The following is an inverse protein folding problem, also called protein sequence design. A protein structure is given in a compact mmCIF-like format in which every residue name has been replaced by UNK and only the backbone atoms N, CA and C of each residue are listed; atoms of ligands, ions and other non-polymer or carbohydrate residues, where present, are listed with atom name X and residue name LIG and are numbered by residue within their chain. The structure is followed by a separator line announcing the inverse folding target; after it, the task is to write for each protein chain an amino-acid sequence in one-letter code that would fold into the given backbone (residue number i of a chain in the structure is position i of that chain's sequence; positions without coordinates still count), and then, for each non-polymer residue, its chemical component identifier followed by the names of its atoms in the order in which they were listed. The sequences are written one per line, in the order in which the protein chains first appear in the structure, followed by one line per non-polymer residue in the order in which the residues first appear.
data_IF_341507852013
#
_entry.id   IF_341507852013
#
_cell.length_a   1.000
_cell.length_b   1.000
_cell.length_c   1.000
_cell.angle_alpha   90.00
_cell.angle_beta   90.00
_cell.angle_gamma   90.00
#
_symmetry.space_group_name_H-M   'P 1'
#
loop_
_entity.id
_entity.type
_entity.pdbx_description
1 polymer ?
#
# COMPACT_ATOMS: atom_id res chain seq x y z
N UNK A 1 2.44 -4.81 -17.38
CA UNK A 1 2.16 -5.85 -17.26
C UNK A 1 1.19 -5.85 -15.54
N UNK A 2 0.48 -6.02 -16.06
CA UNK A 2 -0.72 -6.28 -15.30
C UNK A 2 -0.83 -7.49 -14.12
N UNK A 3 -0.02 -7.69 -13.41
CA UNK A 3 0.02 -8.60 -12.07
C UNK A 3 -1.71 -8.77 -11.55
N UNK A 4 -2.39 -9.56 -11.79
CA UNK A 4 -4.09 -9.41 -11.23
C UNK A 4 -3.58 -9.61 -9.57
N UNK A 5 -3.78 -8.93 -8.92
CA UNK A 5 -3.43 -8.34 -7.64
C UNK A 5 -3.72 -9.26 -6.74
N UNK A 6 -3.42 -10.59 -6.90
CA UNK A 6 -4.21 -11.96 -5.93
C UNK A 6 -3.34 -11.71 -4.69
N UNK A 7 -4.16 -11.74 -3.75
CA UNK A 7 -3.74 -11.81 -1.62
C UNK A 7 -3.00 -12.83 -1.92
N UNK A 8 -2.18 -13.02 -0.98
CA UNK A 8 -0.90 -14.23 -0.74
C UNK A 8 -1.21 -14.69 0.75
N UNK A 9 -2.17 -15.49 0.62
CA UNK A 9 -2.21 -16.60 1.63
C UNK A 9 -1.53 -17.96 1.15
N UNK A 10 -0.74 -18.67 1.85
CA UNK A 10 0.00 -19.72 1.69
C UNK A 10 -0.70 -20.58 0.37
N UNK A 11 -0.32 -20.21 -0.69
CA UNK A 11 -0.86 -21.49 -2.11
C UNK A 11 -1.81 -20.63 -3.12
N UNK A 12 -1.75 -19.34 -2.92
CA UNK A 12 -2.67 -18.01 -3.77
C UNK A 12 -1.64 -17.42 -4.67
N UNK A 13 -0.28 -17.44 -4.05
CA UNK A 13 0.47 -16.70 -4.59
C UNK A 13 0.74 -17.04 -6.03
N UNK A 14 -0.14 -16.72 -7.38
CA UNK A 14 0.39 -17.45 -8.38
C UNK A 14 -0.16 -16.56 -9.46
N UNK A 15 -0.24 -16.79 -11.05
CA UNK A 15 -1.15 -16.15 -11.92
C UNK A 15 -2.36 -16.40 -12.18
N UNK A 16 -3.15 -16.37 -13.36
CA UNK A 16 -4.21 -16.96 -14.39
C UNK A 16 -3.34 -18.51 -14.82
N UNK A 17 -2.10 -18.31 -15.18
CA UNK A 17 -1.75 -19.35 -15.25
C UNK A 17 -1.18 -20.93 -14.81
N UNK A 18 -1.33 -20.36 -13.54
CA UNK A 18 -0.88 -21.27 -12.05
C UNK A 18 0.58 -21.16 -11.61
N UNK A 19 1.30 -20.17 -12.49
CA UNK A 19 2.50 -19.78 -12.28
C UNK A 19 3.14 -18.96 -11.00
N UNK A 20 3.67 -19.94 -9.69
CA UNK A 20 4.07 -19.43 -8.22
C UNK A 20 4.92 -18.19 -8.89
N UNK A 21 4.54 -17.55 -7.25
CA UNK A 21 5.10 -16.17 -7.18
C UNK A 21 4.98 -15.32 -7.93
N UNK A 22 4.01 -15.45 -8.83
CA UNK A 22 3.30 -13.89 -9.67
C UNK A 22 1.77 -13.28 -9.19
N UNK A 23 2.18 -12.86 -8.20
CA UNK A 23 1.14 -11.98 -6.99
C UNK A 23 2.10 -10.77 -6.22
N UNK A 24 1.63 -9.77 -6.04
CA UNK A 24 2.22 -8.73 -5.17
C UNK A 24 3.10 -9.06 -3.96
N UNK A 25 2.70 -10.06 -3.28
CA UNK A 25 3.43 -10.65 -2.33
C UNK A 25 5.01 -11.15 -2.91
N UNK A 26 4.79 -12.04 -4.24
CA UNK A 26 6.08 -12.21 -4.76
C UNK A 26 6.88 -11.20 -5.43
N UNK A 27 6.33 -10.65 -5.81
CA UNK A 27 6.96 -9.35 -6.32
C UNK A 27 7.36 -8.44 -5.22
N UNK A 28 6.90 -8.27 -4.13
CA UNK A 28 7.85 -7.63 -2.65
C UNK A 28 8.98 -8.38 -3.07
N UNK A 29 8.94 -9.65 -2.67
CA UNK A 29 9.79 -10.52 -2.05
C UNK A 29 10.91 -10.21 -3.57
N UNK A 30 10.70 -10.52 -4.85
CA UNK A 30 11.84 -10.34 -5.76
C UNK A 30 12.58 -9.17 -5.76
N UNK A 31 11.38 -8.27 -5.71
CA UNK A 31 12.10 -6.35 -6.10
C UNK A 31 12.75 -5.92 -4.63
N UNK A 32 12.48 -6.88 -3.26
CA UNK A 32 13.24 -6.83 -2.51
C UNK A 32 14.62 -7.35 -2.54
N UNK A 33 14.51 -8.47 -2.73
CA UNK A 33 16.20 -9.82 -3.28
C UNK A 33 16.62 -8.69 -4.46
N UNK A 34 16.13 -8.15 -5.49
CA UNK A 34 17.40 -7.52 -6.27
C UNK A 34 17.75 -6.14 -5.33
N UNK A 35 17.38 -5.24 -4.56
CA UNK A 35 17.68 -4.25 -3.81
C UNK A 35 18.79 -4.90 -2.89
N UNK A 36 18.74 -5.60 -2.42
CA UNK A 36 19.92 -6.23 -1.88
C UNK A 36 21.07 -6.20 -3.06
N UNK A 37 21.30 -6.35 -4.18
CA UNK A 37 22.35 -6.38 -4.63
C UNK A 37 23.30 -5.44 -4.73
N UNK A 38 22.24 -3.64 -4.16
CA UNK A 38 22.76 -2.18 -4.52
C UNK A 38 24.19 -2.24 -4.45
N UNK A 39 25.02 -2.65 -3.43
CA UNK A 39 26.50 -2.59 -3.00
C UNK A 39 27.25 -3.65 -3.86
N UNK A 40 26.80 -4.56 -4.51
CA UNK A 40 27.60 -5.06 -6.00
C UNK A 40 27.61 -4.59 -6.75
N UNK A 41 28.72 -4.21 -7.22
CA UNK A 41 29.48 -3.83 -8.72
C UNK A 41 28.76 -4.66 -9.65
N UNK A 42 28.06 -5.75 -10.32
CA UNK A 42 27.47 -6.43 -10.91
C UNK A 42 26.54 -6.49 -10.75
N UNK A 43 25.33 -5.59 -10.39
CA UNK A 43 24.02 -5.82 -10.47
C UNK A 43 23.51 -5.87 -11.65
N UNK A 44 23.10 -6.72 -12.41
CA UNK A 44 22.35 -7.14 -13.74
C UNK A 44 20.79 -5.96 -13.63
N UNK A 45 20.45 -5.62 -12.43
CA UNK A 45 18.79 -5.05 -12.55
C UNK A 45 19.21 -3.74 -12.67
N UNK A 46 17.95 -3.06 -12.51
CA UNK A 46 17.69 -1.88 -12.39
C UNK A 46 17.51 -1.40 -11.18
N UNK A 47 18.19 -1.17 -10.74
CA UNK A 47 17.70 -0.87 -9.14
C UNK A 47 16.62 0.35 -8.70
N UNK A 48 16.71 1.14 -9.83
CA UNK A 48 15.67 2.55 -9.19
C UNK A 48 14.63 1.86 -10.02
N UNK A 49 14.15 0.94 -10.92
CA UNK A 49 13.21 0.14 -11.15
C UNK A 49 12.69 -0.73 -9.76
N UNK A 50 13.45 -1.55 -9.46
CA UNK A 50 13.19 -2.16 -8.18
C UNK A 50 12.62 -1.67 -6.93
N UNK A 51 13.46 -0.29 -6.51
CA UNK A 51 13.03 0.65 -5.82
C UNK A 51 11.39 1.03 -6.01
N UNK A 52 10.95 1.86 -6.73
CA UNK A 52 9.98 1.95 -7.48
C UNK A 52 8.87 1.00 -7.48
N UNK A 53 9.37 0.03 -7.61
CA UNK A 53 7.87 -1.32 -7.89
C UNK A 53 7.51 -1.60 -6.70
N UNK A 54 8.93 -2.44 -5.61
CA UNK A 54 9.12 -2.07 -4.11
C UNK A 54 8.33 -1.16 -3.33
N UNK A 55 8.44 -0.04 -3.59
CA UNK A 55 7.55 1.25 -2.66
C UNK A 55 6.23 1.01 -3.36
N UNK A 56 5.75 0.62 -4.48
CA UNK A 56 4.07 0.82 -5.16
C UNK A 56 3.74 -0.82 -4.50
N UNK A 57 4.48 -1.62 -4.51
CA UNK A 57 3.45 -3.02 -4.42
C UNK A 57 3.35 -3.05 -2.39
N UNK A 58 4.33 -2.41 -2.42
CA UNK A 58 3.98 -2.52 -0.22
C UNK A 58 2.85 -1.50 0.12
N UNK A 59 2.66 -0.69 -0.94
CA UNK A 59 1.39 -0.04 -0.80
C UNK A 59 0.26 -0.12 -1.35
N UNK A 60 0.10 -1.26 -2.62
CA UNK A 60 -0.82 -2.23 -2.92
C UNK A 60 -0.94 -3.17 -2.32
N UNK A 61 -0.36 -4.04 -1.13
CA UNK A 61 -0.26 -4.73 -0.80
C UNK A 61 -1.35 -4.72 0.57
N UNK A 62 -1.25 -3.46 1.06
CA UNK A 62 -2.07 -2.71 2.51
C UNK A 62 -3.48 -2.17 1.83
N UNK A 63 -3.92 -2.45 0.57
CA UNK A 63 -5.20 -2.09 -0.04
C UNK A 63 -5.50 -2.92 0.32
N UNK A 64 -6.75 -3.37 1.09
CA UNK A 64 -7.64 -4.38 1.40
C UNK A 64 -7.90 -4.89 0.11
N UNK A 65 -8.52 -4.41 -0.80
CA UNK A 65 -9.08 -5.27 -1.88
C UNK A 65 -8.20 -5.42 -2.95
N UNK A 66 -7.14 -5.29 -3.06
CA UNK A 66 -5.75 -5.76 -3.58
C UNK A 66 -5.51 -7.42 -3.02
N UNK A 67 -6.00 -7.60 -2.07
CA UNK A 67 -5.86 -9.23 -1.78
C UNK A 67 -7.43 -9.11 -1.46
N UNK A 68 -8.56 -9.31 -2.01
CA UNK A 68 -9.61 -9.82 -2.43
C UNK A 68 -10.03 -10.99 -2.92
N UNK A 69 -11.43 -11.12 -2.90
CA UNK A 69 -11.54 -12.17 -4.07
C UNK A 69 -11.69 -12.29 -5.43
N UNK A 70 -11.12 -13.74 -5.77
CA UNK A 70 -10.81 -13.79 -7.03
C UNK A 70 -11.95 -14.15 -8.17
N UNK A 71 -13.22 -14.27 -7.34
CA UNK A 71 -15.26 -14.15 -7.83
C UNK A 71 -15.14 -12.84 -8.75
N UNK A 72 -14.93 -11.80 -7.60
CA UNK A 72 -15.04 -10.29 -7.80
C UNK A 72 -14.22 -9.87 -8.55
N UNK A 73 -12.95 -9.94 -8.72
CA UNK A 73 -11.48 -9.53 -9.17
C UNK A 73 -11.50 -8.64 -7.71
N UNK A 74 -11.36 -8.42 -7.07
CA UNK A 74 -11.11 -7.94 -5.89
C UNK A 74 -12.18 -6.51 -5.87
N UNK A 75 -13.49 -6.95 -5.90
CA UNK A 75 -14.73 -6.28 -5.70
C UNK A 75 -14.42 -4.74 -7.20
N UNK A 76 -14.13 -5.52 -8.44
CA UNK A 76 -13.93 -4.50 -9.42
C UNK A 76 -15.28 -4.72 -10.22
N UNK A 77 -15.59 -6.41 -9.67
CA UNK A 77 -17.46 -7.05 -10.28
C UNK A 77 -18.26 -6.14 -9.74
N UNK A 78 -18.21 -5.53 -8.62
CA UNK A 78 -19.35 -5.10 -7.81
C UNK A 78 -19.39 -3.53 -8.29
N UNK A 79 -20.88 -3.56 -9.15
CA UNK A 79 -20.98 -2.02 -9.47
C UNK A 79 -21.91 -1.57 -8.08
N UNK A 80 -21.01 -0.13 -7.61
CA UNK A 80 -22.09 0.56 -6.33
C UNK A 80 -22.23 2.28 -6.70
N UNK A 81 -22.57 2.99 -5.98
CA UNK A 81 -22.66 4.50 -6.27
C UNK A 81 -22.34 4.78 -4.91
N UNK A 82 -20.86 5.90 -5.29
CA UNK A 82 -20.47 6.76 -4.51
C UNK A 82 -21.32 7.92 -4.50
N UNK A 83 -21.97 8.07 -2.94
CA UNK A 83 -22.73 9.23 -3.33
C UNK A 83 -23.53 9.28 -4.34
N UNK A 84 -23.23 10.27 -5.39
CA UNK A 84 -24.54 10.23 -6.43
C UNK A 84 -23.43 9.85 -7.72
N UNK A 85 -22.09 9.50 -7.43
CA UNK A 85 -21.20 8.97 -8.81
C UNK A 85 -21.87 7.62 -8.74
N UNK A 86 -21.85 6.61 -10.33
CA UNK A 86 -21.64 5.28 -10.41
C UNK A 86 -20.53 4.86 -10.23
N UNK A 87 -20.00 3.88 -9.63
CA UNK A 87 -18.50 3.62 -9.17
C UNK A 87 -18.24 1.60 -9.09
N UNK A 88 -16.75 1.09 -9.20
CA UNK A 88 -17.02 -0.01 -8.53
C UNK A 88 -16.88 0.01 -7.30
N UNK A 89 -16.58 -1.07 -6.42
CA UNK A 89 -16.18 -1.15 -5.01
C UNK A 89 -14.43 -1.15 -4.76
N UNK A 90 -14.00 -1.58 -5.83
CA UNK A 90 -12.42 -2.25 -5.50
C UNK A 90 -11.95 -0.17 -5.90
N UNK A 91 -12.76 0.49 -6.66
CA UNK A 91 -12.36 1.78 -6.79
C UNK A 91 -12.76 3.10 -5.72
N UNK A 92 -13.51 2.56 -4.76
CA UNK A 92 -14.25 3.18 -3.69
C UNK A 92 -13.40 2.61 -2.56
N UNK A 93 -12.44 1.96 -2.50
CA UNK A 93 -11.98 1.32 -1.23
C UNK A 93 -10.67 1.60 -1.23
N UNK A 94 -9.78 2.32 -2.58
CA UNK A 94 -8.57 2.60 -2.92
C UNK A 94 -8.09 3.06 -1.83
N UNK A 95 -6.88 2.79 -1.35
CA UNK A 95 -5.52 3.19 -0.63
C UNK A 95 -4.46 3.49 -1.72
N UNK A 96 -4.17 4.99 -1.73
CA UNK A 96 -3.61 5.45 -2.95
C UNK A 96 -2.14 5.27 -2.41
N UNK A 97 -0.85 4.72 -3.26
CA UNK A 97 -0.06 4.44 -2.78
C UNK A 97 1.37 5.64 -2.96
N UNK A 98 0.97 6.60 -3.55
CA UNK A 98 1.33 7.61 -3.50
C UNK A 98 1.73 8.39 -1.82
N UNK A 99 0.44 8.31 -1.43
CA UNK A 99 0.18 8.36 0.27
C UNK A 99 1.25 8.18 0.98
N UNK A 100 1.16 6.84 0.93
CA UNK A 100 2.21 6.26 1.80
C UNK A 100 3.28 6.63 1.56
N UNK A 101 4.09 6.70 0.46
CA UNK A 101 4.98 7.17 0.38
C UNK A 101 5.79 9.03 0.74
N UNK A 102 4.00 9.68 0.17
CA UNK A 102 4.64 10.87 1.60
C UNK A 102 4.59 10.95 3.03
N UNK A 103 4.29 10.28 3.47
CA UNK A 103 3.81 9.93 4.76
C UNK A 103 5.42 9.32 5.04
N UNK A 104 6.08 8.62 4.20
CA UNK A 104 7.60 7.90 4.37
C UNK A 104 8.86 9.32 4.42
N UNK A 105 8.85 9.99 3.35
CA UNK A 105 9.34 11.12 2.83
C UNK A 105 9.70 12.52 3.85
N UNK A 106 8.44 12.96 4.45
CA UNK A 106 8.45 13.66 5.19
C UNK A 106 9.07 13.57 7.00
N UNK A 107 9.30 12.51 7.00
CA UNK A 107 9.43 12.27 9.00
C UNK A 107 11.03 11.36 8.94
N UNK A 108 12.16 11.63 7.90
CA UNK A 108 13.41 10.92 8.68
C UNK A 108 13.28 10.18 9.08
N UNK A 109 12.37 8.40 8.70
CA UNK A 109 12.31 7.23 8.98
C UNK A 109 13.35 6.46 8.45
N UNK A 110 13.44 7.00 7.58
CA UNK A 110 14.68 6.61 6.53
C UNK A 110 15.93 6.76 7.15
N UNK A 111 16.62 5.44 7.77
CA UNK A 111 18.63 5.85 8.49
C UNK A 111 19.25 6.57 7.07
N UNK A 112 20.36 7.60 7.48
CA UNK A 112 20.97 8.17 6.86
C UNK A 112 21.59 7.80 5.17
N UNK A 113 21.51 6.12 5.19
CA UNK A 113 22.03 5.40 4.15
C UNK A 113 20.89 5.39 3.34
N UNK A 114 19.97 5.18 3.33
CA UNK A 114 18.71 5.05 3.07
C UNK A 114 18.19 6.16 2.47
N UNK A 115 18.44 7.46 3.03
CA UNK A 115 17.78 8.99 2.51
C UNK A 115 18.45 9.16 1.36
N UNK A 116 20.49 8.76 1.61
CA UNK A 116 21.25 9.09 0.43
C UNK A 116 20.86 8.33 -0.92
N UNK A 117 20.56 7.22 -0.44
CA UNK A 117 20.33 6.40 -1.79
C UNK A 117 19.13 6.21 -2.47
N UNK A 118 17.94 6.80 -1.95
CA UNK A 118 16.73 7.80 -2.00
C UNK A 118 16.88 8.68 -3.21
N UNK A 119 18.06 9.57 -2.12
CA UNK A 119 17.76 11.11 -3.07
C UNK A 119 18.35 10.36 -3.99
N UNK A 120 19.62 9.94 -4.32
CA UNK A 120 20.65 9.58 -5.53
C UNK A 120 20.08 9.67 -6.89
N UNK A 121 19.34 8.65 -6.60
CA UNK A 121 18.38 8.00 -7.79
C UNK A 121 17.13 8.48 -8.56
N UNK A 122 17.26 9.71 -7.97
CA UNK A 122 15.95 11.01 -8.86
C UNK A 122 14.52 10.03 -7.89
N UNK A 123 14.72 9.40 -6.83
CA UNK A 123 13.60 8.62 -6.73
C UNK A 123 11.80 9.83 -6.92
N UNK A 124 11.89 10.43 -6.00
CA UNK A 124 11.32 11.71 -5.52
C UNK A 124 11.27 12.93 -7.09
N UNK A 125 11.78 12.44 -8.03
CA UNK A 125 10.96 13.11 -9.34
C UNK A 125 10.18 12.17 -9.99
N UNK A 126 10.49 10.92 -10.50
CA UNK A 126 10.22 9.87 -10.92
C UNK A 126 8.85 9.52 -10.02
N UNK A 127 8.67 9.66 -9.00
CA UNK A 127 7.76 8.99 -8.38
C UNK A 127 5.94 10.25 -8.41
N UNK A 128 6.75 11.69 -8.23
CA UNK A 128 5.67 12.39 -8.90
C UNK A 128 5.27 12.24 -10.01
N UNK A 129 5.92 11.41 -10.86
CA UNK A 129 5.43 11.09 -12.85
C UNK A 129 4.77 10.09 -12.65
N UNK A 130 4.66 9.21 -11.61
CA UNK A 130 3.49 7.54 -11.40
C UNK A 130 3.04 8.45 -10.81
N UNK A 131 2.14 9.28 -9.93
CA UNK A 131 1.14 9.55 -9.40
C UNK A 131 -0.56 9.94 -9.70
N UNK A 132 -0.16 10.34 -11.04
CA UNK A 132 -1.27 10.42 -11.92
C UNK A 132 -2.29 9.50 -11.88
N UNK A 133 -2.21 8.37 -12.12
CA UNK A 133 -2.89 6.94 -12.43
C UNK A 133 -3.94 6.18 -11.65
N UNK A 134 -3.62 6.84 -10.41
CA UNK A 134 -4.04 6.13 -9.29
C UNK A 134 -5.16 6.37 -8.22
N UNK A 135 -6.21 6.55 -8.72
CA UNK A 135 -7.75 7.47 -7.85
C UNK A 135 -7.66 7.02 -6.62
N UNK A 136 -8.67 7.58 -6.11
CA UNK A 136 -9.71 7.15 -4.31
C UNK A 136 -10.48 8.27 -3.79
N UNK A 137 -11.31 7.50 -4.01
CA UNK A 137 -13.27 8.13 -3.67
C UNK A 137 -13.17 8.57 -2.29
N UNK A 138 -12.44 7.32 -1.53
CA UNK A 138 -12.74 7.33 -0.21
C UNK A 138 -11.43 8.84 0.51
N UNK A 139 -10.28 8.88 0.13
CA UNK A 139 -8.94 9.50 0.49
C UNK A 139 -9.15 11.03 -0.34
N UNK A 140 -9.95 11.37 -1.58
CA UNK A 140 -10.33 12.29 -2.20
C UNK A 140 -11.81 13.24 -1.67
N UNK A 141 -12.78 12.35 -0.65
CA UNK A 141 -13.72 12.71 0.13
C UNK A 141 -13.17 13.32 1.00
N UNK A 142 -11.95 12.47 1.60
CA UNK A 142 -11.84 13.05 3.16
C UNK A 142 -10.94 14.25 3.15
N UNK A 143 -10.20 14.28 1.92
CA UNK A 143 -9.15 15.29 1.64
C UNK A 143 -9.93 17.09 1.36
N UNK A 144 -11.27 16.53 0.59
CA UNK A 144 -12.15 17.41 0.31
C UNK A 144 -12.78 18.47 1.20
N UNK A 145 -13.07 17.23 2.80
CA UNK A 145 -14.52 17.23 3.88
C UNK A 145 -13.67 18.35 4.72
N UNK A 146 -12.49 17.34 5.06
CA UNK A 146 -11.54 17.46 6.25
C UNK A 146 -9.87 18.08 6.08
N UNK A 147 -10.02 18.73 4.95
CA UNK A 147 -8.55 19.26 4.62
C UNK A 147 -8.30 20.37 3.58
N UNK A 148 -9.64 20.81 3.13
CA UNK A 148 -9.53 21.68 1.96
C UNK A 148 -8.39 21.39 1.15
N UNK A 149 -8.55 20.34 0.19
CA UNK A 149 -7.69 19.84 -0.48
C UNK A 149 -6.14 19.92 -0.51
N UNK A 150 -5.88 19.80 1.13
CA UNK A 150 -4.55 19.70 1.19
C UNK A 150 -4.00 18.53 1.88
N UNK A 151 -3.03 17.72 0.97
CA UNK A 151 -2.62 16.46 1.27
C UNK A 151 -1.07 16.54 2.25
N UNK A 152 -0.68 17.58 2.22
CA UNK A 152 -0.24 17.74 3.62
C UNK A 152 -0.41 17.59 4.93
N UNK A 153 -1.52 19.07 5.14
CA UNK A 153 -2.10 18.53 6.26
C UNK A 153 -2.70 16.84 6.47
N UNK A 154 -3.43 16.38 5.69
CA UNK A 154 -3.92 14.85 5.89
C UNK A 154 -2.64 13.82 6.17
N UNK A 155 -1.51 13.87 5.68
CA UNK A 155 -0.08 13.04 5.86
C UNK A 155 -0.04 13.78 7.34
N UNK A 156 -0.14 14.90 7.99
CA UNK A 156 0.74 15.17 9.04
C UNK A 156 -0.45 14.92 10.15
N UNK A 157 -1.71 14.55 9.78
CA UNK A 157 -2.46 13.83 10.43
C UNK A 157 -2.21 12.65 10.78
N UNK A 158 -1.62 11.19 10.25
CA UNK A 158 -1.39 10.14 9.63
C UNK A 158 -0.40 10.03 10.60
N UNK A 159 0.80 11.03 10.40
CA UNK A 159 2.15 11.32 11.17
C UNK A 159 1.94 11.21 12.97
N UNK A 160 1.28 12.46 13.31
CA UNK A 160 0.00 12.64 14.41
C UNK A 160 -0.05 11.34 15.02
N UNK A 161 -0.94 10.69 14.53
CA UNK A 161 -1.40 9.34 14.90
C UNK A 161 -0.39 7.94 15.21
N UNK A 162 0.36 8.36 14.33
CA UNK A 162 1.80 7.12 14.13
C UNK A 162 2.86 7.27 15.66
N UNK A 163 2.91 9.37 15.80
CA UNK A 163 4.00 9.04 16.55
C UNK A 163 3.10 9.19 18.13
N UNK A 164 1.99 9.13 18.23
CA UNK A 164 1.05 9.53 19.20
C UNK A 164 0.04 8.20 19.55
N UNK A 165 -1.38 7.87 19.03
CA UNK A 165 -2.05 7.08 19.51
C UNK A 165 -1.80 5.62 18.86
N UNK A 166 -0.82 5.38 17.92
CA UNK A 166 -0.44 4.12 17.01
C UNK A 166 1.32 3.79 18.15
N UNK A 167 1.38 4.60 19.03
CA UNK A 167 3.06 4.51 18.90
C UNK A 167 3.65 3.08 19.63
N UNK A 168 2.65 2.68 20.36
CA UNK A 168 3.22 1.32 20.68
C UNK A 168 2.96 0.02 19.96
N UNK A 169 1.99 0.71 18.36
CA UNK A 169 1.84 -0.20 18.14
C UNK A 169 2.86 -0.92 16.63
N UNK A 170 3.63 0.73 16.64
CA UNK A 170 4.21 0.61 15.45
C UNK A 170 5.48 -0.48 15.40
N UNK A 171 6.00 -0.33 16.93
CA UNK A 171 7.47 -1.72 17.04
C UNK A 171 6.70 -2.88 16.32
N UNK A 172 5.52 -3.35 16.04
CA UNK A 172 5.03 -4.34 15.53
C UNK A 172 4.55 -4.36 14.59
N UNK A 173 4.56 -3.30 13.63
CA UNK A 173 4.44 -3.24 12.53
C UNK A 173 5.79 -3.12 11.58
N UNK A 174 7.10 -2.61 12.38
CA UNK A 174 8.20 -3.11 11.93
C UNK A 174 8.61 -3.90 11.39
N UNK A 175 8.23 -4.85 12.44
CA UNK A 175 8.88 -6.46 13.07
C UNK A 175 8.58 -6.88 11.83
N UNK A 176 9.71 -8.33 11.52
CA UNK A 176 9.37 -9.17 10.62
C UNK A 176 10.28 -10.01 11.08
N UNK A 177 10.13 -11.47 10.42
CA UNK A 177 11.05 -12.51 11.15
C UNK A 177 12.24 -12.48 11.25
N UNK A 178 13.22 -13.22 11.65
CA UNK A 178 14.50 -12.70 12.18
C UNK A 178 15.56 -12.34 10.80
N UNK A 179 15.39 -13.57 9.61
CA UNK A 179 16.02 -13.78 8.75
C UNK A 179 14.97 -13.32 7.21
N UNK A 180 13.91 -12.36 7.76
CA UNK A 180 13.13 -11.96 6.13
C UNK A 180 13.36 -10.05 6.33
N UNK A 181 14.04 -9.66 4.98
CA UNK A 181 14.26 -8.20 4.98
C UNK A 181 12.57 -7.85 4.48
N UNK A 182 11.32 -8.46 4.17
CA UNK A 182 10.33 -8.00 4.03
C UNK A 182 9.48 -9.14 4.10
N UNK A 183 8.32 -8.79 4.82
CA UNK A 183 6.73 -9.93 5.49
C UNK A 183 5.79 -10.33 4.69
N UNK A 184 5.73 -9.78 3.33
CA UNK A 184 4.72 -9.61 2.81
C UNK A 184 3.20 -10.26 2.52
N UNK A 185 3.37 -11.67 3.16
CA UNK A 185 2.56 -12.18 3.66
C UNK A 185 1.86 -12.15 4.94
N UNK A 186 2.71 -11.58 5.73
CA UNK A 186 1.77 -11.06 7.04
C UNK A 186 0.77 -9.60 6.59
N UNK A 187 1.33 -8.84 5.54
CA UNK A 187 0.65 -7.80 5.01
C UNK A 187 -0.75 -8.15 4.30
N UNK A 188 -0.57 -8.90 3.43
CA UNK A 188 -1.68 -9.80 2.60
C UNK A 188 -2.49 -10.34 3.85
N UNK A 189 -2.24 -11.08 4.67
CA UNK A 189 -3.20 -12.05 5.99
C UNK A 189 -3.90 -10.77 6.68
N UNK A 190 -3.54 -9.08 7.26
CA UNK A 190 -4.18 -8.40 7.19
C UNK A 190 -5.10 -8.00 6.70
N UNK A 191 -4.70 -7.84 5.23
CA UNK A 191 -5.24 -6.93 4.05
C UNK A 191 -6.48 -7.82 3.85
N UNK A 192 -6.84 -9.05 3.13
CA UNK A 192 -7.92 -10.00 3.31
C UNK A 192 -8.55 -9.76 4.39
N UNK A 193 -8.28 -10.14 5.85
CA UNK A 193 -9.23 -9.31 6.91
C UNK A 193 -9.50 -8.24 6.95
N UNK A 194 -8.90 -7.16 6.47
CA UNK A 194 -9.42 -5.79 6.27
C UNK A 194 -10.35 -5.73 5.41
N UNK A 195 -11.04 -6.71 4.17
CA UNK A 195 -11.09 -6.88 3.14
C UNK A 195 -12.35 -7.04 3.82
N UNK A 196 -12.55 -8.61 4.11
CA UNK A 196 -13.97 -8.87 4.52
C UNK A 196 -14.55 -8.45 5.74
N UNK A 197 -13.96 -7.95 6.64
CA UNK A 197 -14.25 -6.92 8.14
C UNK A 197 -14.99 -5.72 7.68
N UNK A 198 -14.48 -5.19 6.42
CA UNK A 198 -14.75 -3.74 6.45
C UNK A 198 -14.93 -3.49 5.07
N UNK A 199 -14.17 -3.55 3.74
CA UNK A 199 -14.78 -3.44 2.49
C UNK A 199 -16.14 -3.85 1.81
N UNK A 200 -15.68 -4.76 2.07
CA UNK A 200 -16.76 -6.45 1.35
C UNK A 200 -18.31 -5.95 2.29
N UNK A 201 -17.97 -5.95 3.59
CA UNK A 201 -19.31 -5.72 4.49
C UNK A 201 -20.21 -5.12 4.49
N UNK A 202 -21.48 -5.37 4.67
CA UNK A 202 -22.42 -4.98 3.61
C UNK A 202 -22.96 -3.76 2.86
N UNK A 203 -22.23 -4.51 1.66
CA UNK A 203 -22.01 -4.01 0.23
C UNK A 203 -22.74 -4.96 -0.66
N UNK A 204 -23.59 -4.57 -1.37
CA UNK A 204 -24.44 -5.42 -2.27
C UNK A 204 -23.95 -5.17 -3.62
N UNK A 205 -24.78 -5.57 -4.54
CA UNK A 205 -24.64 -4.86 -6.02
C UNK A 205 -25.25 -3.52 -6.11
N UNK A 206 -25.10 -2.88 -6.60
CA UNK A 206 -25.81 -1.42 -6.75
C UNK A 206 -26.38 -0.52 -5.56
N UNK A 207 -24.98 -0.90 -4.32
CA UNK A 207 -25.83 -0.29 -3.07
C UNK A 207 -24.97 1.45 -3.36
N UNK A 208 -25.27 2.06 -2.63
CA UNK A 208 -25.39 3.60 -2.43
C UNK A 208 -24.31 3.45 -1.03
N UNK A 209 -23.09 3.88 -1.35
CA UNK A 209 -22.24 4.12 0.00
C UNK A 209 -22.17 5.63 0.27
N UNK A 210 -22.70 6.31 1.24
CA UNK A 210 -22.65 7.56 1.98
C UNK A 210 -21.76 7.68 3.08
N UNK A 211 -22.38 8.80 3.62
CA UNK A 211 -21.61 8.78 4.79
C UNK A 211 -21.26 7.96 6.49
N UNK A 212 -22.35 7.26 6.18
CA UNK A 212 -22.42 5.62 7.19
C UNK A 212 -20.59 4.38 7.08
N UNK A 213 -20.97 4.27 5.72
CA UNK A 213 -19.67 3.31 5.14
C UNK A 213 -18.52 4.38 5.17
N UNK A 214 -18.82 5.89 4.50
CA UNK A 214 -16.95 6.49 4.57
C UNK A 214 -16.67 6.59 5.93
N UNK A 215 -17.71 7.40 7.01
CA UNK A 215 -16.83 7.33 8.15
C UNK A 215 -16.60 6.29 8.74
N UNK A 216 -17.48 5.16 9.10
CA UNK A 216 -16.81 4.14 9.33
C UNK A 216 -15.23 3.19 8.35
N UNK A 217 -15.36 2.95 7.63
CA UNK A 217 -14.00 2.64 7.06
C UNK A 217 -12.55 3.67 6.37
N UNK A 218 -12.83 5.05 7.22
CA UNK A 218 -11.94 5.94 7.13
C UNK A 218 -11.10 5.63 7.93
N UNK A 219 -11.00 5.38 9.27
CA UNK A 219 -9.95 4.89 10.62
C UNK A 219 -9.32 3.76 9.63
N UNK A 220 -9.33 2.72 8.95
CA UNK A 220 -9.02 1.69 8.34
C UNK A 220 -8.14 1.89 7.21
N UNK A 221 -8.92 2.98 6.56
CA UNK A 221 -7.95 3.19 5.65
C UNK A 221 -6.44 4.26 5.73
N UNK A 222 -6.95 4.85 6.91
CA UNK A 222 -5.65 5.70 7.93
C UNK A 222 -4.60 4.60 8.38
N UNK A 223 -5.25 3.67 9.08
CA UNK A 223 -4.45 2.47 10.17
C UNK A 223 -3.31 1.84 8.73
N UNK A 224 -4.52 1.34 7.28
CA UNK A 224 -3.22 1.08 6.77
C UNK A 224 -2.70 1.88 5.34
N UNK A 225 -3.12 2.64 5.44
CA UNK A 225 -1.80 4.10 5.00
C UNK A 225 -0.93 4.01 6.14
N UNK A 226 -0.60 4.57 7.06
CA UNK A 226 0.41 4.28 8.27
C UNK A 226 1.04 3.11 8.15
N UNK A 227 0.29 1.65 8.50
CA UNK A 227 1.10 0.47 8.11
C UNK A 227 2.01 0.18 7.05
N UNK A 228 1.55 0.73 5.65
CA UNK A 228 2.48 0.70 4.75
C UNK A 228 3.32 1.93 4.72
N UNK A 229 3.55 3.10 5.29
CA UNK A 229 4.48 3.52 5.14
C UNK A 229 5.63 3.02 5.88
N UNK A 230 5.09 2.72 7.61
CA UNK A 230 6.17 1.64 8.58
C UNK A 230 6.93 1.05 7.75
N UNK A 231 5.99 0.01 7.23
CA UNK A 231 6.60 -1.30 6.83
C UNK A 231 7.41 -1.02 5.68
N UNK A 232 7.49 -0.26 4.22
CA UNK A 232 8.01 -0.07 3.72
C UNK A 232 9.69 0.82 3.66
N UNK A 233 9.36 1.96 4.80
CA UNK A 233 10.16 2.58 5.54
C UNK A 233 11.80 1.82 6.40
N UNK A 234 11.15 0.94 7.47
CA UNK A 234 11.70 -0.60 7.99
C UNK A 234 12.24 -1.50 7.09
N UNK A 235 11.28 -2.03 5.64
CA UNK A 235 11.77 -2.90 4.68
C UNK A 235 13.12 -2.49 3.81
N UNK A 236 13.23 -0.73 3.48
CA UNK A 236 14.36 -0.13 3.40
C UNK A 236 15.72 -0.12 4.48
N UNK A 237 15.09 0.69 5.24
CA UNK A 237 15.76 0.51 6.39
C UNK A 237 16.89 -0.67 6.26
N UNK A 238 16.30 -2.13 6.33
CA UNK A 238 16.99 -3.64 6.57
C UNK A 238 17.92 -3.50 5.30
N UNK A 239 17.31 -3.62 3.93
CA UNK A 239 17.98 -3.33 2.60
C UNK A 239 19.12 -2.71 2.52
N UNK A 240 19.40 -1.37 3.01
CA UNK A 240 20.62 -0.37 2.51
C UNK A 240 21.06 -0.21 4.39
N UNK A 241 20.49 -0.51 5.23
CA UNK A 241 21.23 -0.38 6.70
C UNK A 241 22.43 -0.92 6.67
#
# INVERSE_FOLDING_TARGET
MSIEKKGSLRGDCKDETGEKGRCVAGAINNYTNQLLTYSSSSSEYNLTEALLFLSHYIGDIHQPLHVGFTTDRGGNTIDVHWYRRKQVLHHVSIICPTIILQVIVKFKWLGKRTQRYMFNSGYHKIQLKLMRVWDANIIETSEERFYDTNVDEFIDAIQQNITGAWADEVPDWEKCSRNETTCPDIYASESIKAACAWAYKDVNEGSTLEDDYFLSRLPVVYLRLAQGGVRLAATLNRIFG
#
